data_IF_334815572655
#
_entry.id   IF_334815572655
#
_cell.length_a   1.000
_cell.length_b   1.000
_cell.length_c   1.000
_cell.angle_alpha   90.00
_cell.angle_beta   90.00
_cell.angle_gamma   90.00
#
_symmetry.space_group_name_H-M   'P 1'
#
loop_
_entity.id
_entity.type
_entity.pdbx_description
1 polymer ?
#
# COMPACT_ATOMS: atom_id res chain seq x y z
N UNK A 1 -16.55 8.52 -10.87
CA UNK A 1 -17.67 7.70 -10.27
C UNK A 1 -16.93 6.02 -10.91
N UNK A 2 -16.35 5.35 -10.27
CA UNK A 2 -16.02 3.95 -10.39
C UNK A 2 -16.60 3.20 -9.74
N UNK A 3 -17.89 2.74 -10.38
CA UNK A 3 -18.93 1.69 -10.19
C UNK A 3 -17.83 -0.04 -9.95
N UNK A 4 -18.31 -0.46 -8.94
CA UNK A 4 -17.91 -1.66 -9.21
C UNK A 4 -18.34 -2.44 -9.88
N UNK A 5 -17.89 -2.58 -10.80
CA UNK A 5 -18.65 -4.14 -11.64
C UNK A 5 -18.53 -5.19 -11.02
N UNK A 6 -19.06 -5.63 -10.46
CA UNK A 6 -19.91 -7.03 -10.07
C UNK A 6 -20.86 -7.05 -11.35
N UNK A 7 -20.24 -7.56 -12.29
CA UNK A 7 -20.93 -8.26 -13.75
C UNK A 7 -21.38 -9.42 -13.10
N UNK A 8 -23.16 -9.15 -12.21
CA UNK A 8 -23.49 -10.88 -12.51
C UNK A 8 -24.38 -10.80 -13.65
N UNK A 9 -23.78 -11.05 -14.88
CA UNK A 9 -24.27 -11.53 -15.97
C UNK A 9 -25.19 -13.23 -15.37
N UNK A 10 -26.38 -13.33 -15.12
CA UNK A 10 -27.26 -14.18 -14.96
C UNK A 10 -27.89 -14.12 -16.31
N UNK A 11 -27.36 -15.28 -17.20
CA UNK A 11 -28.04 -15.40 -18.45
C UNK A 11 -28.98 -16.65 -17.79
N UNK A 12 -30.19 -16.53 -17.79
CA UNK A 12 -31.33 -17.19 -17.80
C UNK A 12 -31.37 -18.07 -19.20
N UNK A 13 -30.64 -19.21 -19.29
CA UNK A 13 -31.33 -20.18 -20.08
C UNK A 13 -31.15 -21.59 -19.46
N UNK A 14 -32.64 -21.87 -19.83
CA UNK A 14 -32.73 -23.14 -19.07
C UNK A 14 -32.18 -24.36 -19.71
N UNK A 15 -31.16 -24.98 -18.49
CA UNK A 15 -30.18 -26.04 -18.96
C UNK A 15 -28.60 -25.50 -18.75
N UNK A 16 -28.22 -26.11 -17.71
CA UNK A 16 -27.15 -26.55 -16.69
C UNK A 16 -26.92 -24.75 -16.33
N UNK A 17 -26.59 -24.43 -15.23
CA UNK A 17 -26.01 -23.10 -14.76
C UNK A 17 -24.34 -23.14 -15.22
N UNK A 18 -23.71 -23.33 -16.30
CA UNK A 18 -22.42 -22.41 -15.76
C UNK A 18 -22.04 -21.73 -15.11
N UNK A 19 -21.77 -22.09 -14.07
CA UNK A 19 -21.15 -20.84 -12.96
C UNK A 19 -19.42 -20.89 -13.16
N UNK A 20 -19.75 -19.72 -13.93
CA UNK A 20 -18.44 -19.12 -14.54
C UNK A 20 -17.69 -18.30 -12.93
N UNK A 21 -16.98 -19.31 -12.36
CA UNK A 21 -15.81 -18.44 -11.14
C UNK A 21 -15.21 -17.22 -12.12
N UNK A 22 -15.36 -16.33 -11.96
CA UNK A 22 -14.61 -15.32 -12.40
C UNK A 22 -13.46 -15.19 -11.05
N UNK A 23 -12.51 -16.00 -10.77
CA UNK A 23 -11.37 -15.48 -9.90
C UNK A 23 -11.01 -14.62 -10.30
N UNK A 24 -11.61 -13.34 -9.23
CA UNK A 24 -11.14 -11.90 -9.28
C UNK A 24 -9.68 -11.83 -8.15
N UNK A 25 -8.56 -11.92 -9.81
CA UNK A 25 -7.34 -11.57 -9.35
C UNK A 25 -7.23 -10.00 -7.92
N UNK A 26 -6.51 -10.64 -6.62
CA UNK A 26 -6.12 -9.63 -5.62
C UNK A 26 -5.46 -8.50 -6.15
N UNK A 27 -5.78 -7.59 -6.05
CA UNK A 27 -4.30 -6.25 -5.82
C UNK A 27 -3.27 -6.48 -5.24
N UNK A 28 -2.11 -6.82 -5.19
CA UNK A 28 -0.77 -6.63 -5.07
C UNK A 28 -0.34 -5.63 -4.69
N UNK A 29 0.31 -4.71 -3.19
CA UNK A 29 1.03 -4.13 -2.91
C UNK A 29 2.45 -4.33 -2.18
N UNK A 30 3.42 -3.52 -2.58
CA UNK A 30 4.39 -4.21 -1.75
C UNK A 30 5.31 -2.89 -1.48
N UNK A 31 5.35 -2.72 0.30
CA UNK A 31 5.90 -1.61 0.65
C UNK A 31 6.97 -1.42 1.77
N UNK A 32 7.88 -1.18 1.37
CA UNK A 32 9.08 -0.51 2.59
C UNK A 32 9.19 0.74 2.78
N UNK A 33 9.26 0.90 4.09
CA UNK A 33 10.07 2.15 4.56
C UNK A 33 11.69 2.17 5.21
N UNK A 34 12.21 3.37 5.00
CA UNK A 34 13.54 3.52 5.29
C UNK A 34 13.97 4.62 6.29
N UNK A 35 14.10 4.84 7.05
CA UNK A 35 14.99 5.85 7.88
C UNK A 35 16.60 5.71 7.67
N UNK A 36 17.24 6.89 7.29
CA UNK A 36 18.90 7.30 6.87
C UNK A 36 18.92 8.84 7.59
N UNK A 37 20.41 9.12 7.40
CA UNK A 37 20.63 10.13 7.52
C UNK A 37 20.26 11.35 6.46
N UNK A 38 19.73 11.13 5.51
CA UNK A 38 18.74 11.98 4.13
C UNK A 38 17.96 12.29 4.74
N UNK A 39 17.05 11.04 5.30
CA UNK A 39 15.79 11.84 5.65
C UNK A 39 15.18 10.01 5.69
N UNK A 40 13.73 10.36 5.70
CA UNK A 40 12.92 8.66 6.17
C UNK A 40 11.93 8.86 4.08
N UNK A 41 12.11 7.96 3.63
CA UNK A 41 11.60 7.22 2.56
C UNK A 41 10.25 6.45 2.79
N UNK A 42 9.48 6.44 1.60
CA UNK A 42 8.46 5.55 1.44
C UNK A 42 8.04 4.70 0.28
N UNK A 43 8.56 3.38 0.14
CA UNK A 43 8.32 2.58 -1.11
C UNK A 43 7.11 2.27 -1.39
N UNK A 44 6.33 2.23 -2.70
CA UNK A 44 5.41 1.37 -2.81
C UNK A 44 4.68 0.92 -4.22
N UNK A 45 4.67 -0.65 -4.70
CA UNK A 45 4.51 -0.73 -5.73
C UNK A 45 3.14 -1.29 -6.02
N UNK A 46 2.35 -1.21 -6.24
CA UNK A 46 1.09 -1.61 -6.39
C UNK A 46 0.94 -1.98 -8.19
N UNK A 47 0.04 -3.26 -8.00
CA UNK A 47 -0.29 -4.34 -9.40
C UNK A 47 -1.72 -4.45 -9.43
N UNK A 48 -2.10 -4.54 -10.24
CA UNK A 48 -3.84 -4.43 -10.59
C UNK A 48 -4.01 -6.12 -10.82
N UNK A 49 -5.05 -5.83 -10.79
CA UNK A 49 -5.86 -7.36 -10.92
C UNK A 49 -5.49 -7.75 -12.65
N UNK A 50 -5.28 -6.67 -13.34
CA UNK A 50 -4.92 -7.03 -15.22
C UNK A 50 -3.37 -6.29 -15.14
N UNK A 51 -2.50 -6.81 -13.79
CA UNK A 51 -1.19 -6.73 -14.28
C UNK A 51 -0.25 -5.47 -14.31
N UNK A 52 -1.37 -4.50 -14.53
CA UNK A 52 -0.73 -2.88 -14.22
C UNK A 52 0.12 -2.48 -13.37
N UNK A 53 1.35 -1.95 -13.16
CA UNK A 53 2.17 -1.82 -12.05
C UNK A 53 2.38 -0.09 -12.00
N UNK A 54 2.12 0.34 -10.68
CA UNK A 54 2.31 1.60 -10.15
C UNK A 54 3.25 1.69 -9.56
N UNK A 55 3.89 2.42 -9.55
CA UNK A 55 5.02 3.05 -8.55
C UNK A 55 5.04 4.13 -7.85
N UNK A 56 4.80 4.63 -6.79
CA UNK A 56 5.24 5.73 -5.60
C UNK A 56 6.33 5.81 -4.55
N UNK A 57 6.62 7.00 -4.74
CA UNK A 57 7.47 7.58 -3.48
C UNK A 57 7.25 8.18 -3.07
N UNK A 58 7.36 8.32 -1.51
CA UNK A 58 6.96 9.26 -0.64
C UNK A 58 7.92 9.90 0.33
N UNK A 59 8.43 10.83 0.48
CA UNK A 59 9.41 11.63 1.47
C UNK A 59 7.96 12.02 2.69
N UNK A 60 9.17 11.45 3.60
CA UNK A 60 8.29 12.24 4.93
C UNK A 60 8.79 13.48 5.40
N UNK A 61 8.38 14.40 5.68
CA UNK A 61 9.41 15.73 6.25
C UNK A 61 9.22 15.73 7.56
N UNK A 62 9.44 14.93 8.23
CA UNK A 62 9.53 14.34 9.23
C UNK A 62 10.74 13.10 10.17
N UNK A 63 11.25 13.58 11.31
CA UNK A 63 12.00 11.99 11.71
C UNK A 63 10.96 11.35 12.16
N UNK A 64 11.41 9.46 11.66
CA UNK A 64 11.01 8.83 12.14
C UNK A 64 11.82 7.53 11.71
N UNK A 65 11.75 6.51 12.80
CA UNK A 65 12.34 5.04 13.19
C UNK A 65 12.07 3.96 11.13
N UNK A 66 13.11 3.32 10.68
CA UNK A 66 12.70 2.14 10.14
C UNK A 66 11.13 1.83 10.26
N UNK A 67 10.65 1.15 11.64
CA UNK A 67 9.76 -0.07 11.98
C UNK A 67 8.82 1.69 11.44
N UNK A 68 8.70 2.79 12.06
CA UNK A 68 7.63 3.71 11.95
C UNK A 68 7.30 4.31 10.36
N UNK A 69 8.60 4.84 9.96
CA UNK A 69 8.27 4.70 8.40
C UNK A 69 7.56 3.40 7.49
N UNK A 70 7.88 2.04 8.41
CA UNK A 70 7.11 0.77 7.39
C UNK A 70 5.39 0.91 7.58
N UNK A 71 5.16 1.23 9.26
CA UNK A 71 3.68 1.55 9.06
C UNK A 71 2.98 2.55 8.96
N UNK A 72 3.73 3.43 8.25
CA UNK A 72 3.80 4.70 7.94
C UNK A 72 3.09 4.41 6.04
N UNK A 73 3.83 3.43 5.74
CA UNK A 73 3.92 3.06 4.27
C UNK A 73 2.63 2.23 4.17
N UNK A 74 3.00 1.17 5.67
CA UNK A 74 1.53 0.27 5.26
C UNK A 74 0.09 1.40 5.54
N UNK A 75 -0.08 2.25 6.22
CA UNK A 75 -0.91 2.88 6.46
C UNK A 75 -1.66 3.96 5.33
N UNK A 76 -0.73 4.40 4.62
CA UNK A 76 -1.02 5.48 3.62
C UNK A 76 -1.54 4.54 2.41
N UNK A 77 -1.32 3.31 2.10
CA UNK A 77 -1.60 2.00 1.16
C UNK A 77 -2.85 1.73 1.36
N UNK A 78 -2.87 1.17 2.76
CA UNK A 78 -4.36 1.01 3.11
C UNK A 78 -5.53 1.63 2.98
N UNK A 79 -5.26 2.47 3.59
CA UNK A 79 -6.48 4.25 3.05
C UNK A 79 -6.38 4.20 1.90
N UNK A 80 -5.37 4.36 0.80
CA UNK A 80 -5.59 4.71 -0.68
C UNK A 80 -6.55 3.58 -1.18
N UNK A 81 -6.24 1.73 -0.81
CA UNK A 81 -6.77 1.07 -1.24
C UNK A 81 -8.38 0.82 -0.75
N UNK A 82 -8.43 1.76 0.29
CA UNK A 82 -9.88 1.61 0.82
C UNK A 82 -10.75 2.70 0.05
N UNK A 83 -9.96 3.85 -0.24
CA UNK A 83 -10.66 4.88 -0.61
C UNK A 83 -10.67 4.99 -2.59
N UNK A 84 -10.41 3.64 -3.13
CA UNK A 84 -10.62 3.23 -3.85
C UNK A 84 -11.28 1.72 -4.47
N UNK A 85 -12.10 1.77 -3.56
CA UNK A 85 -12.72 0.14 -2.94
C UNK A 85 -12.30 -1.36 -3.52
N UNK A 86 -11.38 -0.69 -3.25
CA UNK A 86 -10.64 -2.38 -3.19
C UNK A 86 -11.46 -3.28 -2.84
N UNK A 87 -11.59 -4.21 -3.24
CA UNK A 87 -12.39 -5.37 -2.36
C UNK A 87 -11.74 -6.84 -1.72
N UNK A 88 -10.19 -6.89 -2.66
CA UNK A 88 -9.60 -7.91 -2.54
C UNK A 88 -8.34 -7.50 -2.72
N UNK A 89 -7.11 -7.35 -1.66
CA UNK A 89 -6.23 -6.64 -1.66
C UNK A 89 -5.32 -7.62 -0.94
N UNK A 90 -3.86 -7.83 -1.35
CA UNK A 90 -2.97 -8.76 -0.89
C UNK A 90 -1.75 -7.65 -0.29
N UNK A 91 -1.32 -7.26 0.75
CA UNK A 91 -0.11 -6.73 0.99
C UNK A 91 0.85 -7.30 1.46
N UNK A 92 2.06 -6.89 0.74
CA UNK A 92 3.56 -7.42 1.04
C UNK A 92 4.79 -6.93 1.57
N UNK A 93 5.19 -6.71 2.82
CA UNK A 93 6.42 -6.26 3.08
C UNK A 93 7.05 -7.19 3.87
N UNK A 94 8.38 -6.73 4.03
CA UNK A 94 9.51 -7.32 4.36
C UNK A 94 10.07 -7.29 6.11
N UNK A 95 8.95 -5.73 6.71
CA UNK A 95 9.02 -5.99 7.88
C UNK A 95 8.55 -7.00 8.59
N UNK A 96 9.02 -7.94 9.11
CA UNK A 96 8.98 -9.42 10.39
C UNK A 96 7.45 -8.18 11.36
N UNK A 97 8.40 -7.26 12.20
CA UNK A 97 7.89 -6.38 13.31
C UNK A 97 6.18 -6.11 13.02
N UNK A 98 6.70 -5.22 11.95
CA UNK A 98 5.31 -4.64 11.46
C UNK A 98 4.05 -6.01 10.88
N UNK A 99 4.44 -7.10 10.19
CA UNK A 99 3.86 -7.91 9.72
C UNK A 99 2.90 -8.66 10.95
N UNK A 100 3.98 -9.40 12.08
CA UNK A 100 3.71 -10.02 13.27
C UNK A 100 3.17 -9.19 13.90
N UNK A 101 2.99 -7.95 14.61
CA UNK A 101 2.15 -7.73 15.18
C UNK A 101 0.73 -6.90 14.51
N UNK A 102 0.34 -7.23 12.71
CA UNK A 102 -0.77 -7.17 12.28
C UNK A 102 -1.53 -8.22 12.59
N UNK A 103 -0.78 -9.50 12.33
CA UNK A 103 -1.30 -11.06 12.44
C UNK A 103 -1.54 -11.09 13.70
N UNK A 104 -1.07 -10.19 14.89
CA UNK A 104 -1.58 -10.64 16.09
C UNK A 104 -0.52 -11.82 16.81
N UNK A 105 0.71 -12.54 16.17
CA UNK A 105 1.54 -12.99 16.41
C UNK A 105 2.90 -12.37 17.75
N UNK A 106 2.77 -10.95 17.51
CA UNK A 106 3.83 -10.20 18.30
C UNK A 106 3.05 -8.81 18.64
N UNK A 107 3.49 -8.76 20.09
CA UNK A 107 2.91 -7.80 21.09
C UNK A 107 3.54 -6.17 20.43
N UNK A 108 2.77 -5.21 20.37
CA UNK A 108 3.25 -4.01 19.81
C UNK A 108 3.57 -2.56 21.65
N UNK A 109 4.40 -2.81 22.03
CA UNK A 109 4.77 -2.19 23.42
C UNK A 109 5.21 -1.06 23.23
N UNK A 110 5.35 -0.20 22.21
CA UNK A 110 6.00 0.94 22.17
C UNK A 110 4.45 2.03 22.16
N UNK A 111 3.88 2.89 22.66
CA UNK A 111 2.76 3.55 22.63
C UNK A 111 2.21 4.45 21.15
N UNK A 112 3.43 4.62 20.34
CA UNK A 112 3.11 5.00 18.63
C UNK A 112 2.56 3.63 18.15
N UNK A 113 3.36 2.88 18.07
CA UNK A 113 3.24 1.36 17.46
C UNK A 113 1.71 0.64 18.36
N UNK A 114 1.32 0.97 19.28
CA UNK A 114 -0.40 0.61 19.64
C UNK A 114 -1.04 1.31 19.05
N UNK A 115 -1.01 2.81 18.42
CA UNK A 115 -1.46 3.75 18.29
C UNK A 115 -1.56 3.49 16.45
N UNK A 116 -0.35 3.00 15.99
CA UNK A 116 -0.25 2.89 14.31
C UNK A 116 -1.04 1.34 14.17
N UNK A 117 -0.87 0.52 15.01
CA UNK A 117 -1.60 -1.07 15.05
C UNK A 117 -2.58 -0.80 14.90
N UNK A 118 -3.36 -0.15 16.10
CA UNK A 118 -4.82 0.55 16.15
C UNK A 118 -5.60 0.62 14.63
N UNK A 119 -4.74 1.61 14.13
CA UNK A 119 -5.10 2.09 13.02
C UNK A 119 -5.31 1.23 11.59
N UNK A 120 -4.14 0.65 11.73
CA UNK A 120 -4.11 -0.43 11.02
C UNK A 120 -5.02 -1.77 10.91
N UNK A 121 -5.58 -2.33 12.26
CA UNK A 121 -6.67 -2.92 12.20
C UNK A 121 -8.11 -2.14 12.43
N UNK A 122 -8.27 -0.82 12.14
CA UNK A 122 -9.15 -0.38 11.98
C UNK A 122 -9.55 -0.64 10.83
N UNK A 123 -8.73 -0.24 9.82
CA UNK A 123 -8.57 -0.04 7.98
C UNK A 123 -8.72 -1.32 7.40
N UNK A 124 -8.36 -1.80 8.21
CA UNK A 124 -7.99 -3.64 7.83
C UNK A 124 -9.49 -4.24 7.86
N UNK A 125 -10.40 -3.82 8.96
CA UNK A 125 -11.31 -4.22 9.10
C UNK A 125 -12.57 -4.14 7.96
N UNK A 126 -12.35 -3.32 7.48
CA UNK A 126 -12.94 -2.68 6.11
C UNK A 126 -12.84 -3.41 4.83
N UNK A 127 -12.24 -3.89 4.92
CA UNK A 127 -11.73 -4.55 3.33
C UNK A 127 -12.29 -6.08 3.72
N UNK A 128 -12.94 -6.14 2.45
CA UNK A 128 -13.99 -8.03 1.91
C UNK A 128 -13.22 -9.03 2.82
N UNK A 129 -11.44 -8.81 1.76
CA UNK A 129 -10.58 -9.50 2.18
C UNK A 129 -9.32 -9.10 1.80
N UNK A 130 -8.72 -9.04 3.02
CA UNK A 130 -7.04 -8.50 2.54
C UNK A 130 -6.37 -9.48 3.30
N UNK A 131 -5.16 -9.17 2.83
CA UNK A 131 -4.19 -10.30 3.37
C UNK A 131 -2.86 -9.61 3.68
N UNK A 132 -1.89 -9.31 5.07
CA UNK A 132 -0.80 -9.29 4.99
C UNK A 132 0.15 -10.07 4.91
N UNK A 133 1.73 -10.29 4.14
CA UNK A 133 1.88 -11.09 3.69
C UNK A 133 3.47 -10.72 4.19
N UNK A 134 4.30 -11.49 4.98
CA UNK A 134 5.82 -11.20 4.88
C UNK A 134 6.84 -11.99 3.58
N UNK A 135 7.32 -10.90 3.35
CA UNK A 135 8.75 -11.64 2.35
C UNK A 135 9.63 -11.52 2.44
N UNK A 136 10.61 -12.03 1.86
CA UNK A 136 12.35 -11.81 1.85
C UNK A 136 12.74 -10.30 1.34
N UNK A 137 13.48 -9.29 2.10
CA UNK A 137 13.92 -8.18 1.22
C UNK A 137 14.22 -8.39 -0.11
N UNK A 138 15.09 -9.62 -1.08
CA UNK A 138 15.12 -9.73 -1.90
C UNK A 138 13.91 -9.66 -2.92
N UNK A 139 12.92 -10.36 -2.27
CA UNK A 139 11.66 -10.06 -2.97
C UNK A 139 11.25 -8.84 -3.12
N UNK A 140 11.15 -8.08 -1.65
CA UNK A 140 10.55 -6.55 -1.74
C UNK A 140 11.68 -5.54 -2.76
N UNK A 141 12.46 -5.72 -2.93
CA UNK A 141 13.83 -5.09 -3.78
C UNK A 141 13.01 -3.97 -4.14
N UNK A 142 12.19 -4.01 -5.04
CA UNK A 142 11.77 -2.68 -5.75
C UNK A 142 10.70 -1.55 -5.01
N UNK A 143 10.47 -2.00 -4.18
CA UNK A 143 10.02 -1.36 -3.20
C UNK A 143 10.99 -0.62 -1.94
N UNK A 144 12.07 -1.29 -1.73
CA UNK A 144 13.11 -0.78 -0.96
C UNK A 144 14.00 -0.21 -1.81
N UNK A 145 14.45 -0.04 -2.89
CA UNK A 145 14.57 1.18 -4.06
C UNK A 145 13.97 2.01 -4.37
N UNK A 146 12.50 2.07 -4.18
CA UNK A 146 11.90 3.13 -4.33
C UNK A 146 12.25 4.14 -2.64
N UNK A 147 11.87 3.47 -1.29
CA UNK A 147 12.12 4.23 -0.50
C UNK A 147 13.36 4.77 0.15
N UNK A 148 14.30 4.11 -0.35
CA UNK A 148 15.68 4.72 -0.57
C UNK A 148 16.07 5.90 -1.48
N UNK A 149 15.54 5.72 -2.44
CA UNK A 149 15.07 6.79 -3.34
C UNK A 149 14.83 8.02 -3.03
N UNK A 150 13.56 7.45 -2.21
CA UNK A 150 12.92 9.02 -1.44
C UNK A 150 13.67 9.54 -0.29
N UNK A 151 13.99 8.39 0.36
CA UNK A 151 14.57 9.37 1.35
C UNK A 151 15.72 10.32 1.34
N UNK A 152 16.51 9.61 -0.17
CA UNK A 152 17.71 10.78 -0.41
C UNK A 152 17.73 11.64 -1.61
N UNK A 153 16.68 11.96 -1.71
CA UNK A 153 15.89 13.07 -2.79
C UNK A 153 16.10 14.32 -1.54
N UNK A 154 17.22 15.20 -1.78
CA UNK A 154 17.05 16.45 -1.83
C UNK A 154 16.33 17.36 -2.85
N UNK A 155 15.54 18.32 -2.38
CA UNK A 155 14.89 19.19 -2.99
C UNK A 155 14.87 19.17 -4.22
N UNK A 156 15.53 18.54 -5.17
CA UNK A 156 15.61 18.45 -6.58
C UNK A 156 15.11 17.06 -7.09
N UNK A 157 13.60 17.44 -7.75
CA UNK A 157 13.35 16.09 -8.05
C UNK A 157 13.14 16.24 -9.99
N UNK A 158 13.82 15.02 -10.42
CA UNK A 158 13.75 14.76 -11.88
C UNK A 158 12.07 14.87 -12.18
N UNK A 159 11.88 15.88 -13.54
CA UNK A 159 10.46 15.41 -13.63
C UNK A 159 9.36 14.67 -13.71
N UNK A 160 10.12 13.39 -13.67
CA UNK A 160 9.44 11.64 -14.41
C UNK A 160 8.84 10.96 -12.78
N UNK A 161 9.40 11.56 -11.96
CA UNK A 161 8.44 10.63 -11.15
C UNK A 161 7.96 11.55 -9.56
N UNK A 162 7.06 11.14 -9.38
CA UNK A 162 6.00 12.06 -8.80
C UNK A 162 6.84 11.84 -7.29
N UNK A 163 7.36 12.60 -6.25
CA UNK A 163 6.93 12.79 -5.07
C UNK A 163 6.25 13.44 -4.52
N UNK A 164 5.77 12.54 -3.22
CA UNK A 164 4.85 13.47 -2.44
C UNK A 164 5.48 13.98 -0.58
N UNK A 165 5.71 15.05 -0.49
CA UNK A 165 5.97 15.18 0.84
C UNK A 165 4.85 15.15 1.73
N UNK A 166 5.08 14.29 2.95
CA UNK A 166 4.49 14.81 3.80
C UNK A 166 4.67 15.30 5.30
N UNK A 167 4.18 16.18 5.32
CA UNK A 167 4.82 17.44 6.12
C UNK A 167 4.46 16.62 7.96
N UNK A 168 2.76 16.37 8.07
CA UNK A 168 2.26 15.80 9.17
C UNK A 168 2.84 14.84 9.74
N UNK A 169 3.15 14.08 10.90
CA UNK A 169 3.20 12.93 11.71
C UNK A 169 1.46 12.65 12.32
N UNK A 170 0.95 13.17 12.50
CA UNK A 170 -0.55 13.38 12.49
C UNK A 170 -1.36 12.56 11.80
N UNK A 171 -1.92 11.74 11.49
CA UNK A 171 -2.61 10.27 11.22
C UNK A 171 -4.22 11.30 10.98
N UNK A 172 -3.93 12.47 10.03
CA UNK A 172 -5.28 13.21 9.37
C UNK A 172 -5.54 12.67 8.08
N UNK A 173 -6.22 12.04 7.95
CA UNK A 173 -7.19 11.32 6.77
C UNK A 173 -7.24 11.93 5.59
N UNK A 174 -6.74 13.69 5.49
CA UNK A 174 -6.54 14.05 4.64
C UNK A 174 -5.67 13.92 3.62
N UNK A 175 -5.28 12.75 2.89
CA UNK A 175 -4.13 12.62 2.20
C UNK A 175 -4.70 12.59 0.74
N UNK A 176 -4.97 13.33 0.12
CA UNK A 176 -5.82 14.15 -1.30
C UNK A 176 -4.43 12.72 -2.37
N UNK A 177 -4.74 11.65 -2.66
CA UNK A 177 -4.02 10.52 -3.73
C UNK A 177 -4.66 11.43 -4.90
N UNK A 178 -3.62 12.36 -5.86
CA UNK A 178 -3.91 12.40 -7.04
C UNK A 178 -3.30 11.41 -7.64
N UNK A 179 -4.40 10.49 -8.58
CA UNK A 179 -3.65 9.41 -9.41
C UNK A 179 -3.11 10.00 -9.88
N UNK A 180 -2.04 9.20 -10.78
CA UNK A 180 -1.16 9.60 -11.51
C UNK A 180 -1.74 8.60 -13.08
N UNK A 181 -2.18 9.09 -13.75
CA UNK A 181 -2.74 8.52 -15.07
C UNK A 181 -1.35 7.98 -15.85
N UNK A 182 -1.03 7.18 -16.14
CA UNK A 182 -0.25 6.24 -16.87
C UNK A 182 0.00 7.12 -18.61
N UNK A 183 1.00 7.68 -18.43
CA UNK A 183 1.22 8.15 -19.47
C UNK A 183 1.59 7.36 -20.66
N UNK A 184 0.46 7.11 -22.01
CA UNK A 184 0.90 6.29 -22.74
C UNK A 184 1.99 6.96 -23.49
N UNK A 185 3.05 5.61 -23.43
CA UNK A 185 4.30 5.78 -24.54
C UNK A 185 3.94 5.62 -25.83
N UNK A 186 3.70 6.85 -26.69
CA UNK A 186 3.79 6.99 -28.03
C UNK A 186 4.91 5.41 -28.97
#
# INVERSE_FOLDING_TARGET
>A
MLTNFIAKFTLREEGQGVVCNVEVHPWKVFVDGTSNAMGVGVGIVVISPEGVKLEHLLRLGFKASNNEAEYKALLIRLRAAHSLEVANLKVYSDSWLVVSQVEGSFEAKDSWMIKYLKLVNQIVSKFLKEKIIQITQGQNRHANSLATLASSLANEIPRLIKVEVVQDPNIDPKVEFLSILPTKSS
#
